data_IF_220419776372
#
_entry.id   IF_220419776372
#
_cell.length_a   1.000
_cell.length_b   1.000
_cell.length_c   1.000
_cell.angle_alpha   90.00
_cell.angle_beta   90.00
_cell.angle_gamma   90.00
#
_symmetry.space_group_name_H-M   'P 1'
#
loop_
_entity.id
_entity.type
_entity.pdbx_description
1 polymer ?
#
# COMPACT_ATOMS: atom_id res chain seq x y z
N UNK A 1 21.24 -8.69 -0.03
CA UNK A 1 20.15 -7.83 -0.25
C UNK A 1 18.89 -8.45 -0.57
N UNK A 2 17.93 -7.84 0.36
CA UNK A 2 16.61 -8.76 0.08
C UNK A 2 15.95 -8.35 -0.94
N UNK A 3 15.81 -9.24 -2.10
CA UNK A 3 15.23 -9.00 -3.20
C UNK A 3 14.20 -8.59 -3.63
N UNK A 4 14.03 -7.45 -3.56
CA UNK A 4 12.59 -7.20 -4.02
C UNK A 4 11.68 -7.52 -5.57
N UNK A 5 10.67 -8.27 -5.33
CA UNK A 5 10.30 -8.92 -6.38
C UNK A 5 8.92 -8.42 -6.65
N UNK A 6 8.58 -6.88 -6.27
CA UNK A 6 7.39 -6.57 -7.14
C UNK A 6 7.26 -5.04 -6.22
N UNK A 7 6.68 -4.78 -6.92
CA UNK A 7 6.11 -3.00 -6.09
C UNK A 7 4.75 -3.27 -5.89
N UNK A 8 4.74 -2.48 -4.42
CA UNK A 8 3.07 -2.43 -3.63
C UNK A 8 2.60 -0.52 -3.97
N UNK A 9 1.59 -0.48 -4.23
CA UNK A 9 0.98 0.97 -4.46
C UNK A 9 -0.08 1.66 -3.72
N UNK A 10 -0.47 2.33 -2.65
CA UNK A 10 -1.70 2.70 -2.23
C UNK A 10 -1.75 4.22 -2.97
N UNK A 11 -3.00 3.65 -3.74
CA UNK A 11 -2.88 4.98 -4.14
C UNK A 11 -4.71 5.89 -4.07
N UNK A 12 -4.42 6.97 -3.69
CA UNK A 12 -6.11 7.87 -3.84
C UNK A 12 -7.08 7.69 -5.03
N UNK A 13 -7.92 6.95 -4.99
CA UNK A 13 -9.23 7.12 -6.09
C UNK A 13 -9.58 8.31 -6.52
N UNK A 14 -9.67 9.28 -5.36
CA UNK A 14 -10.24 9.90 -6.19
C UNK A 14 -9.06 11.07 -6.64
N UNK A 15 -8.33 11.53 -6.45
CA UNK A 15 -7.24 12.45 -6.90
C UNK A 15 -6.12 11.92 -7.49
N UNK A 16 -5.63 10.45 -7.57
CA UNK A 16 -4.77 9.55 -8.15
C UNK A 16 -3.68 10.24 -7.63
N UNK A 17 -3.47 10.35 -6.38
CA UNK A 17 -2.59 10.69 -5.24
C UNK A 17 -1.70 9.84 -4.27
N UNK A 18 -0.86 9.77 -4.38
CA UNK A 18 -0.19 9.13 -3.56
C UNK A 18 0.48 9.58 -2.42
N UNK A 19 0.05 8.85 -1.18
CA UNK A 19 -0.11 9.28 0.22
C UNK A 19 1.55 9.12 0.58
N UNK A 20 1.61 9.66 2.23
CA UNK A 20 3.05 9.37 1.71
C UNK A 20 3.52 7.80 2.46
N UNK A 21 4.20 7.37 2.33
CA UNK A 21 4.98 5.74 2.57
C UNK A 21 3.47 4.92 1.51
N UNK A 22 3.12 5.55 0.49
CA UNK A 22 2.44 4.87 0.04
C UNK A 22 2.75 3.69 -1.00
N UNK A 23 4.37 3.82 -1.74
CA UNK A 23 5.11 2.77 -2.20
C UNK A 23 6.24 1.99 -0.97
N UNK A 24 6.21 0.92 -1.81
CA UNK A 24 7.32 0.10 -1.15
C UNK A 24 7.57 -1.06 -1.72
N UNK A 25 8.84 -1.95 -1.54
CA UNK A 25 8.55 -3.36 -2.53
C UNK A 25 7.72 -4.64 -1.28
N UNK A 26 7.83 -5.17 -2.81
CA UNK A 26 6.95 -6.55 -2.26
C UNK A 26 7.98 -7.77 -2.24
N UNK A 27 8.72 -7.99 -0.78
CA UNK A 27 9.28 -9.48 -0.77
C UNK A 27 8.96 -10.76 -1.20
N UNK A 28 9.54 -11.05 -1.71
CA UNK A 28 9.07 -12.69 -2.29
C UNK A 28 8.67 -13.74 -0.85
N UNK A 29 6.99 -13.48 -0.63
CA UNK A 29 6.70 -14.35 -0.08
C UNK A 29 6.23 -13.97 1.01
N UNK A 30 6.42 -12.81 1.08
CA UNK A 30 5.23 -11.60 1.86
C UNK A 30 4.75 -10.37 1.78
N UNK A 31 3.87 -10.48 0.31
CA UNK A 31 3.26 -10.01 -0.81
C UNK A 31 2.28 -9.30 0.20
N UNK A 32 1.22 -9.78 1.00
CA UNK A 32 0.38 -9.61 1.61
C UNK A 32 0.94 -8.57 2.58
N UNK A 33 1.24 -9.06 4.01
CA UNK A 33 2.28 -8.67 4.92
C UNK A 33 2.49 -7.34 4.17
N UNK A 34 3.44 -7.13 3.50
CA UNK A 34 3.77 -5.42 3.06
C UNK A 34 2.87 -4.74 2.53
N UNK A 35 1.86 -5.04 1.55
CA UNK A 35 0.33 -4.67 1.57
C UNK A 35 -0.07 -4.08 2.14
N UNK A 36 -0.64 -4.76 3.27
CA UNK A 36 -1.06 -4.47 5.14
C UNK A 36 -0.27 -3.09 5.68
N UNK A 37 0.78 -3.59 5.34
CA UNK A 37 2.09 -2.89 6.48
C UNK A 37 2.03 -1.23 4.97
N UNK A 38 2.07 -0.79 4.46
CA UNK A 38 1.74 0.06 3.57
C UNK A 38 0.67 0.88 3.35
N UNK A 39 -0.82 0.01 3.50
CA UNK A 39 -1.86 0.75 3.80
C UNK A 39 -2.26 1.08 5.23
N UNK A 40 -1.55 0.38 6.54
CA UNK A 40 -1.77 0.81 8.00
C UNK A 40 -1.12 2.03 7.79
N UNK A 41 0.60 1.93 7.18
CA UNK A 41 1.65 3.19 7.23
C UNK A 41 0.96 4.66 6.38
N UNK A 42 0.15 4.77 5.48
CA UNK A 42 -0.39 5.29 4.57
C UNK A 42 -1.29 5.94 5.92
N UNK A 43 -1.90 5.17 6.21
CA UNK A 43 -3.12 5.67 6.74
C UNK A 43 -2.84 6.18 8.40
N UNK A 44 -2.09 5.67 8.58
CA UNK A 44 -0.77 6.29 10.18
C UNK A 44 -0.86 7.70 9.73
N UNK A 45 -0.53 8.86 8.60
CA UNK A 45 0.48 9.62 8.02
C UNK A 45 -0.77 10.08 7.54
N UNK A 46 -2.15 10.06 7.20
CA UNK A 46 -3.48 10.58 6.46
C UNK A 46 -4.33 10.61 7.53
N UNK A 47 -5.31 12.35 7.60
CA UNK A 47 -6.39 12.37 8.27
C UNK A 47 -7.49 12.22 7.65
N UNK A 48 -8.03 10.78 7.54
CA UNK A 48 -9.06 11.12 6.45
C UNK A 48 -10.82 11.07 7.05
N UNK A 49 -11.48 11.53 6.55
CA UNK A 49 -12.62 11.95 7.21
C UNK A 49 -13.51 10.51 6.33
N UNK A 50 -12.93 10.38 4.96
CA UNK A 50 -14.26 8.83 4.66
C UNK A 50 -13.15 8.38 3.87
N UNK A 51 -13.10 6.92 4.21
CA UNK A 51 -11.72 5.68 3.85
C UNK A 51 -12.62 4.87 3.06
N UNK A 52 -12.37 4.61 1.53
CA UNK A 52 -12.81 3.64 1.01
C UNK A 52 -11.78 2.45 0.48
N UNK A 53 -11.66 1.80 0.58
CA UNK A 53 -10.66 0.63 0.37
C UNK A 53 -10.75 -0.19 -0.58
N UNK A 54 -10.22 -0.23 -1.99
CA UNK A 54 -10.27 -1.57 -2.66
C UNK A 54 -9.00 -2.10 -2.76
N UNK A 55 -9.58 -3.34 -2.40
CA UNK A 55 -8.11 -4.48 -2.19
C UNK A 55 -8.22 -5.27 -3.25
N UNK A 56 -7.29 -4.93 -4.33
CA UNK A 56 -7.13 -5.88 -5.17
C UNK A 56 -5.93 -6.83 -4.97
N UNK A 57 -6.39 -8.20 -4.86
CA UNK A 57 -5.96 -9.39 -4.33
C UNK A 57 -5.72 -10.64 -5.56
N UNK A 58 -4.67 -11.07 -6.36
CA UNK A 58 -4.86 -11.83 -7.29
C UNK A 58 -4.80 -13.06 -6.33
N UNK A 59 -5.97 -13.92 -6.26
CA UNK A 59 -5.70 -15.22 -5.69
C UNK A 59 -4.91 -16.47 -6.53
#
# INVERSE_FOLDING_TARGET
GLAATGLGTVDCARHNMKCPNAVGDLQKGERYINMNYLFFSTLCHSILNTLNVSYDIAC
#
